data_IF_458214241559
#
_entry.id   IF_458214241559
#
_cell.length_a   1.000
_cell.length_b   1.000
_cell.length_c   1.000
_cell.angle_alpha   90.00
_cell.angle_beta   90.00
_cell.angle_gamma   90.00
#
_symmetry.space_group_name_H-M   'P 1'
#
loop_
_entity.id
_entity.type
_entity.pdbx_description
1 polymer ?
#
# COMPACT_ATOMS: atom_id res chain seq x y z
N UNK A 1 1.57 30.25 -4.53
CA UNK A 1 1.06 30.96 -3.07
C UNK A 1 1.10 29.60 -1.81
N UNK A 2 0.33 28.93 -1.51
CA UNK A 2 0.37 28.17 -0.87
C UNK A 2 1.88 27.00 -0.40
N UNK A 3 2.26 26.70 -1.02
CA UNK A 3 3.70 26.00 -1.51
C UNK A 3 4.75 26.40 -1.53
N UNK A 4 4.58 28.19 -1.39
CA UNK A 4 5.19 29.47 -1.75
C UNK A 4 5.80 29.13 -0.24
N UNK A 5 4.35 29.76 0.63
CA UNK A 5 4.82 29.38 1.99
C UNK A 5 5.42 28.55 2.75
N UNK A 6 5.16 27.33 2.06
CA UNK A 6 6.17 25.80 2.73
C UNK A 6 7.53 25.92 2.34
N UNK A 7 8.04 26.63 1.23
CA UNK A 7 9.41 26.89 0.66
C UNK A 7 9.24 25.24 -0.37
N UNK A 8 8.28 24.13 -0.44
CA UNK A 8 8.33 23.42 -1.09
C UNK A 8 8.74 23.77 -2.56
N UNK A 9 9.78 22.78 -3.15
CA UNK A 9 10.44 22.40 -4.23
C UNK A 9 9.07 22.12 -5.23
N UNK A 10 8.49 22.96 -5.88
CA UNK A 10 7.42 22.49 -6.78
C UNK A 10 7.92 22.25 -8.30
N UNK A 11 9.25 21.72 -8.58
CA UNK A 11 9.84 21.33 -9.83
C UNK A 11 10.14 19.91 -9.34
N UNK A 12 9.85 19.35 -8.33
CA UNK A 12 9.99 17.88 -8.09
C UNK A 12 8.52 17.41 -8.82
N UNK A 13 7.23 18.06 -7.90
CA UNK A 13 6.22 17.61 -8.16
C UNK A 13 5.61 17.76 -9.71
N UNK A 14 5.84 19.05 -10.43
CA UNK A 14 6.13 19.00 -12.10
C UNK A 14 6.69 17.67 -12.54
N UNK A 15 7.57 17.30 -12.39
CA UNK A 15 8.43 15.75 -12.45
C UNK A 15 7.39 14.80 -13.03
N UNK A 16 6.44 14.78 -12.16
CA UNK A 16 5.52 13.36 -11.51
C UNK A 16 4.95 13.68 -12.79
N UNK A 17 5.35 12.77 -13.75
CA UNK A 17 4.62 12.05 -14.99
C UNK A 17 4.39 10.77 -15.15
N UNK A 18 3.52 10.25 -15.75
CA UNK A 18 3.18 8.69 -16.18
C UNK A 18 4.08 8.73 -17.44
N UNK A 19 4.39 7.15 -17.55
CA UNK A 19 4.02 5.98 -16.78
C UNK A 19 4.89 6.10 -15.16
N UNK A 20 4.39 5.57 -14.11
CA UNK A 20 5.55 5.11 -12.56
C UNK A 20 5.30 3.97 -12.84
N UNK A 21 7.11 3.98 -12.68
CA UNK A 21 7.99 2.58 -12.56
C UNK A 21 7.16 1.49 -11.84
N UNK A 22 7.21 0.20 -11.99
CA UNK A 22 6.51 -0.82 -11.66
C UNK A 22 7.38 -2.36 -11.10
N UNK A 23 7.35 -2.49 -10.03
CA UNK A 23 8.44 -3.61 -9.83
C UNK A 23 7.40 -4.60 -8.58
N UNK A 24 7.90 -6.05 -9.30
CA UNK A 24 7.22 -6.98 -8.92
C UNK A 24 8.06 -6.81 -6.74
N UNK A 25 7.48 -7.73 -6.11
CA UNK A 25 7.69 -7.72 -4.63
C UNK A 25 9.08 -8.71 -4.75
N UNK A 26 9.15 -9.48 -6.18
CA UNK A 26 10.65 -10.44 -6.14
C UNK A 26 11.78 -9.68 -7.17
N UNK A 27 11.31 -8.52 -7.39
CA UNK A 27 12.34 -7.77 -7.87
C UNK A 27 12.93 -6.21 -6.69
N UNK A 28 12.33 -6.08 -6.00
CA UNK A 28 12.51 -5.65 -4.68
C UNK A 28 13.38 -6.20 -3.48
N UNK A 29 13.33 -7.29 -3.24
CA UNK A 29 13.34 -8.30 -2.41
C UNK A 29 15.11 -7.84 -2.45
N UNK A 30 15.43 -8.80 -3.93
CA UNK A 30 16.99 -8.47 -3.96
C UNK A 30 17.92 -7.16 -4.10
N UNK A 31 17.24 -6.05 -4.00
CA UNK A 31 17.86 -4.86 -4.12
C UNK A 31 17.77 -4.32 -2.55
N UNK A 32 16.75 -5.02 -1.60
CA UNK A 32 16.61 -4.42 -0.10
C UNK A 32 17.82 -5.32 0.48
N UNK A 33 18.34 -6.47 0.12
CA UNK A 33 19.29 -7.49 0.46
C UNK A 33 20.57 -6.85 -0.17
N UNK A 34 20.75 -6.42 -1.27
CA UNK A 34 22.19 -5.65 -1.64
C UNK A 34 22.29 -3.97 -0.39
N UNK A 35 21.54 -3.88 -0.04
CA UNK A 35 21.91 -3.12 0.99
C UNK A 35 21.98 -3.01 2.68
N UNK A 36 22.07 -4.39 2.61
CA UNK A 36 22.05 -4.64 3.79
C UNK A 36 21.02 -5.40 4.75
N UNK A 37 19.88 -5.42 4.16
CA UNK A 37 18.54 -5.49 4.87
C UNK A 37 18.52 -7.31 4.90
N UNK A 38 17.70 -7.64 6.34
CA UNK A 38 17.99 -9.20 6.76
C UNK A 38 16.90 -9.87 6.07
N UNK A 39 15.34 -8.53 5.14
CA UNK A 39 14.44 -9.23 4.78
C UNK A 39 14.60 -10.66 4.25
N UNK A 40 13.62 -11.36 4.02
CA UNK A 40 13.96 -12.70 3.58
C UNK A 40 12.01 -12.51 2.83
N UNK A 41 12.08 -14.13 1.98
CA UNK A 41 10.85 -13.75 1.12
C UNK A 41 10.04 -14.19 1.87
N UNK A 42 9.15 -13.38 1.45
CA UNK A 42 7.75 -13.78 2.22
C UNK A 42 7.58 -12.82 3.56
N UNK A 43 8.70 -12.24 3.86
CA UNK A 43 8.68 -11.33 4.48
C UNK A 43 8.03 -9.73 4.46
N UNK A 44 7.30 -9.20 5.27
CA UNK A 44 6.19 -8.05 4.83
C UNK A 44 7.37 -6.18 4.74
N UNK A 45 7.30 -5.60 3.87
CA UNK A 45 7.80 -4.40 3.93
C UNK A 45 7.32 -3.34 4.80
N UNK A 46 8.24 -3.04 5.64
CA UNK A 46 8.34 -2.21 6.63
C UNK A 46 8.77 -0.52 6.49
N UNK A 47 8.53 0.41 7.03
CA UNK A 47 8.90 1.88 6.33
C UNK A 47 10.35 2.04 5.86
N UNK A 48 11.29 1.08 6.48
CA UNK A 48 12.54 1.43 6.48
C UNK A 48 13.19 0.86 4.75
N UNK A 49 12.28 -0.51 4.48
CA UNK A 49 12.35 -1.21 3.04
C UNK A 49 11.90 -0.31 2.02
N UNK A 50 10.18 0.26 2.22
CA UNK A 50 9.60 0.89 1.19
C UNK A 50 10.54 2.50 1.35
N UNK A 51 11.08 3.35 2.37
CA UNK A 51 11.70 4.04 2.03
C UNK A 51 12.91 3.81 1.30
N UNK A 52 13.53 3.15 1.53
CA UNK A 52 15.18 2.65 0.14
C UNK A 52 14.09 2.19 -0.79
N UNK A 53 13.21 1.80 -1.42
CA UNK A 53 12.96 1.18 -2.57
C UNK A 53 12.30 2.99 -3.41
N UNK A 54 11.90 3.27 -2.80
CA UNK A 54 10.72 4.41 -3.18
C UNK A 54 12.56 5.74 -3.51
N UNK A 55 13.36 6.19 -2.96
CA UNK A 55 14.35 6.79 -2.90
C UNK A 55 15.22 6.37 -4.22
N UNK A 56 15.21 5.59 -4.80
CA UNK A 56 15.55 5.11 -5.97
C UNK A 56 15.11 5.32 -6.92
N UNK A 57 14.17 6.09 -7.03
CA UNK A 57 13.07 6.62 -8.03
C UNK A 57 12.85 8.32 -7.88
N UNK A 58 12.74 9.03 -9.10
CA UNK A 58 12.71 10.26 -8.71
C UNK A 58 10.92 10.46 -8.74
N UNK A 59 9.90 9.79 -9.27
CA UNK A 59 8.88 9.82 -9.20
C UNK A 59 7.96 8.47 -8.33
N UNK A 60 6.99 8.58 -7.78
CA UNK A 60 6.04 7.35 -7.44
C UNK A 60 6.36 5.70 -7.85
N UNK A 61 6.47 4.60 -7.31
CA UNK A 61 6.99 3.43 -8.03
C UNK A 61 5.92 2.79 -7.47
N UNK A 62 5.30 1.92 -8.19
CA UNK A 62 4.03 0.69 -7.99
C UNK A 62 5.11 -0.85 -7.56
N UNK A 63 4.74 -1.43 -6.19
CA UNK A 63 5.37 -2.44 -5.83
C UNK A 63 4.31 -3.30 -5.66
N UNK A 64 4.28 -4.36 -6.47
CA UNK A 64 2.93 -5.62 -7.00
C UNK A 64 3.43 -7.04 -6.86
N UNK A 65 2.27 -8.02 -6.65
CA UNK A 65 2.69 -9.30 -6.65
C UNK A 65 3.16 -9.47 -4.84
N UNK A 66 2.30 -9.18 -3.80
CA UNK A 66 3.33 -9.47 -2.62
C UNK A 66 2.77 -11.00 -2.54
N UNK A 67 3.62 -11.60 -1.50
CA UNK A 67 3.32 -12.93 -1.04
C UNK A 67 2.07 -13.16 -0.24
N UNK A 68 1.07 -13.98 -0.51
CA UNK A 68 -0.24 -14.04 0.36
C UNK A 68 -0.07 -14.25 1.50
N UNK A 69 0.55 -14.70 2.02
CA UNK A 69 0.96 -15.11 3.42
C UNK A 69 1.13 -13.91 4.57
N UNK A 70 1.65 -12.37 3.93
CA UNK A 70 1.21 -10.93 4.28
C UNK A 70 0.59 -9.70 3.76
N UNK A 71 -0.61 -10.31 3.27
CA UNK A 71 -1.56 -9.64 2.62
C UNK A 71 -2.98 -10.41 3.27
N UNK A 72 -3.54 -9.56 3.07
CA UNK A 72 -4.93 -9.32 3.79
C UNK A 72 -6.22 -10.22 3.32
N UNK A 73 -6.84 -11.29 3.88
CA UNK A 73 -7.93 -12.31 3.52
C UNK A 73 -8.67 -11.85 2.49
N UNK A 74 -8.90 -10.76 2.02
CA UNK A 74 -9.72 -10.06 0.91
C UNK A 74 -8.90 -10.21 -0.55
N UNK A 75 -7.99 -10.54 -0.57
CA UNK A 75 -6.70 -9.74 -1.66
C UNK A 75 -6.87 -10.87 -2.71
N UNK A 76 -7.28 -10.64 -4.01
CA UNK A 76 -7.56 -12.15 -5.12
C UNK A 76 -6.28 -12.60 -5.01
N UNK A 77 -5.68 -14.00 -5.10
CA UNK A 77 -4.43 -14.52 -5.45
C UNK A 77 -4.35 -14.40 -7.14
N UNK A 78 -2.91 -14.44 -7.32
CA UNK A 78 -2.29 -14.88 -8.66
C UNK A 78 -3.01 -15.84 -9.55
N UNK A 79 -3.83 -15.38 -10.34
CA UNK A 79 -4.02 -16.87 -11.24
C UNK A 79 -3.26 -17.79 -12.02
N UNK A 80 -1.80 -17.32 -12.20
CA UNK A 80 -1.01 -17.79 -12.58
C UNK A 80 0.36 -18.39 -11.47
N UNK A 81 -0.11 -17.99 -10.08
CA UNK A 81 1.04 -18.16 -9.10
C UNK A 81 0.35 -17.90 -7.77
N UNK A 82 -0.39 -19.19 -7.01
CA UNK A 82 -1.27 -18.51 -6.18
C UNK A 82 0.05 -17.95 -4.30
N UNK A 83 1.12 -18.22 -4.92
CA UNK A 83 2.03 -17.68 -3.43
C UNK A 83 1.88 -16.34 -3.70
N UNK A 84 1.11 -15.61 -4.62
CA UNK A 84 0.97 -13.98 -4.75
C UNK A 84 0.17 -13.56 -4.82
N UNK A 85 -0.61 -12.09 -4.22
CA UNK A 85 -1.80 -11.86 -4.62
C UNK A 85 -1.48 -10.82 -5.51
N UNK A 86 -2.73 -10.54 -6.19
CA UNK A 86 -3.00 -9.26 -7.16
C UNK A 86 -3.27 -8.00 -6.50
N UNK A 87 -2.30 -7.67 -5.44
CA UNK A 87 -2.31 -6.51 -4.32
C UNK A 87 -1.24 -5.42 -5.16
N UNK A 88 -1.00 -4.10 -4.66
CA UNK A 88 0.10 -3.12 -4.86
C UNK A 88 0.25 -2.29 -3.98
N UNK A 89 0.91 -1.76 -4.12
CA UNK A 89 1.54 -0.62 -3.05
C UNK A 89 2.04 0.74 -3.91
N UNK A 90 1.79 1.84 -3.67
CA UNK A 90 2.33 3.11 -4.34
C UNK A 90 3.33 4.08 -3.43
N UNK A 91 4.24 3.53 -4.14
CA UNK A 91 5.64 4.30 -2.69
C UNK A 91 6.22 6.13 -3.17
N UNK A 92 5.58 7.13 -2.28
CA UNK A 92 5.99 8.20 -2.82
C UNK A 92 7.50 8.45 -2.60
N UNK A 93 8.00 9.01 -3.53
CA UNK A 93 9.91 9.52 -3.52
C UNK A 93 9.84 10.29 -2.06
N UNK A 94 11.52 10.83 -2.16
CA UNK A 94 11.87 11.54 -0.84
C UNK A 94 11.70 11.11 0.43
N UNK A 95 11.41 9.80 0.60
CA UNK A 95 11.96 9.41 2.11
C UNK A 95 10.49 9.17 2.96
N UNK A 96 8.79 9.31 1.91
CA UNK A 96 7.33 9.55 2.52
C UNK A 96 7.12 8.16 2.67
N UNK A 97 7.59 7.22 1.57
CA UNK A 97 6.98 5.65 1.79
C UNK A 97 5.51 5.62 1.15
N UNK A 98 4.77 4.20 1.96
CA UNK A 98 3.67 4.09 0.75
C UNK A 98 2.59 5.03 0.83
N UNK A 99 1.55 5.66 0.03
CA UNK A 99 0.74 6.86 0.16
C UNK A 99 -0.75 6.12 -0.57
N UNK A 100 -0.55 4.48 -1.01
CA UNK A 100 -1.52 3.94 -1.34
C UNK A 100 -1.39 2.64 -1.31
N UNK A 101 -2.19 1.86 -1.52
CA UNK A 101 -2.35 0.29 -1.00
C UNK A 101 -3.86 -0.29 -1.83
N UNK A 102 -3.40 -1.10 -2.50
CA UNK A 102 -4.91 -1.29 -3.24
C UNK A 102 -4.88 -3.23 -3.31
N UNK A 103 -5.49 -3.33 -3.93
CA UNK A 103 -5.93 -4.87 -4.69
C UNK A 103 -6.88 -5.39 -5.86
N UNK A 104 -6.79 -6.24 -6.69
CA UNK A 104 -8.29 -7.00 -7.27
C UNK A 104 -8.72 -7.99 -5.52
N UNK A 105 -9.97 -7.67 -5.42
CA UNK A 105 -10.90 -8.76 -4.22
C UNK A 105 -10.95 -9.77 -4.74
N UNK A 106 -10.84 -10.91 -3.40
CA UNK A 106 -11.80 -12.06 -4.22
C UNK A 106 -13.20 -11.92 -4.74
N UNK A 107 -13.25 -12.48 -5.65
CA UNK A 107 -15.03 -12.25 -6.16
C UNK A 107 -15.50 -13.80 -6.35
N UNK A 108 -14.52 -15.18 -5.98
CA UNK A 108 -15.28 -16.36 -5.85
C UNK A 108 -15.76 -16.20 -4.39
N UNK A 109 -17.20 -17.02 -4.12
CA UNK A 109 -17.86 -16.72 -2.47
C UNK A 109 -16.98 -18.39 -1.74
N UNK A 110 -16.78 -19.22 -2.25
CA UNK A 110 -15.85 -20.30 -1.48
C UNK A 110 -14.74 -19.97 -1.14
N UNK A 111 -13.73 -19.61 -2.31
CA UNK A 111 -12.04 -18.54 -1.74
C UNK A 111 -12.30 -17.37 -0.48
N UNK A 112 -13.56 -16.74 -0.92
CA UNK A 112 -13.21 -16.13 0.48
C UNK A 112 -13.83 -16.57 1.79
N UNK A 113 -14.71 -17.49 1.96
CA UNK A 113 -15.00 -17.91 3.14
C UNK A 113 -14.39 -18.95 3.39
N UNK A 114 -13.62 -19.73 2.92
CA UNK A 114 -12.29 -20.38 3.18
C UNK A 114 -10.94 -19.69 3.92
N UNK A 115 -11.07 -17.98 3.01
CA UNK A 115 -9.76 -17.00 3.55
C UNK A 115 -10.26 -16.64 4.92
N UNK A 116 -11.58 -16.23 5.07
CA UNK A 116 -12.22 -15.49 6.38
C UNK A 116 -12.19 -16.95 7.68
N UNK A 117 -12.21 -18.24 7.36
CA UNK A 117 -11.71 -19.25 8.34
C UNK A 117 -10.38 -19.18 8.59
N UNK A 118 -9.50 -19.37 7.56
CA UNK A 118 -7.95 -19.36 7.71
C UNK A 118 -7.40 -18.48 8.49
N UNK A 119 -7.96 -17.49 8.52
CA UNK A 119 -7.64 -15.85 9.42
C UNK A 119 -8.28 -15.70 10.68
N UNK A 120 -9.30 -17.06 11.07
CA UNK A 120 -9.62 -17.22 12.50
C UNK A 120 -11.03 -15.89 12.53
N UNK A 121 -11.57 -15.46 11.13
CA UNK A 121 -12.41 -14.25 11.35
C UNK A 121 -14.05 -15.14 11.41
N UNK A 122 -14.59 -14.03 12.41
CA UNK A 122 -15.89 -14.41 12.58
C UNK A 122 -16.86 -14.05 11.34
N UNK A 123 -17.07 -15.65 10.81
CA UNK A 123 -18.15 -15.75 9.57
C UNK A 123 -19.21 -14.88 9.44
N UNK A 124 -19.88 -14.71 10.23
CA UNK A 124 -21.30 -14.13 11.05
C UNK A 124 -21.49 -12.40 10.64
N UNK A 125 -19.98 -12.07 11.14
CA UNK A 125 -19.90 -10.38 10.93
C UNK A 125 -19.88 -10.38 9.50
N UNK A 126 -19.39 -11.33 8.48
CA UNK A 126 -18.89 -10.95 6.96
C UNK A 126 -20.02 -11.68 5.69
N UNK A 127 -21.20 -12.17 6.78
CA UNK A 127 -22.33 -12.55 5.99
C UNK A 127 -22.50 -11.64 4.50
N UNK A 128 -22.94 -10.59 5.00
CA UNK A 128 -23.27 -9.11 4.03
C UNK A 128 -22.13 -9.33 3.31
N UNK A 129 -20.90 -9.38 3.41
CA UNK A 129 -19.83 -8.96 2.03
C UNK A 129 -19.80 -10.45 1.37
N UNK A 130 -19.93 -11.67 1.91
CA UNK A 130 -20.16 -12.90 1.49
C UNK A 130 -20.71 -12.74 0.15
N UNK A 131 -22.09 -12.05 0.52
CA UNK A 131 -23.35 -11.83 -0.31
C UNK A 131 -23.05 -11.21 -1.62
N UNK A 132 -22.17 -10.38 -1.35
CA UNK A 132 -21.64 -9.75 -2.82
C UNK A 132 -20.99 -10.76 -4.30
N UNK A 133 -20.56 -12.01 -3.20
CA UNK A 133 -19.96 -12.80 -3.99
C UNK A 133 -21.17 -13.96 -4.81
N UNK A 134 -22.33 -13.93 -4.21
CA UNK A 134 -23.61 -14.64 -3.93
C UNK A 134 -24.61 -14.33 -5.53
N UNK A 135 -24.39 -12.98 -5.28
CA UNK A 135 -25.91 -12.03 -5.96
C UNK A 135 -24.99 -11.51 -6.95
N UNK A 136 -24.41 -11.95 -7.94
CA UNK A 136 -24.18 -11.24 -9.57
C UNK A 136 -22.93 -10.36 -9.33
N UNK A 137 -21.76 -11.36 -8.36
CA UNK A 137 -20.15 -11.26 -8.30
C UNK A 137 -19.57 -10.60 -10.10
N UNK A 138 -18.76 -9.75 -10.02
CA UNK A 138 -17.90 -9.44 -11.42
C UNK A 138 -16.58 -9.34 -10.37
N UNK A 139 -15.51 -8.94 -11.25
CA UNK A 139 -13.87 -9.37 -10.94
C UNK A 139 -14.10 -7.35 -10.33
N UNK A 140 -13.73 -7.17 -9.30
CA UNK A 140 -13.19 -5.75 -8.89
C UNK A 140 -11.83 -5.73 -8.62
N UNK A 141 -11.27 -4.27 -8.56
CA UNK A 141 -10.63 -4.13 -7.36
C UNK A 141 -10.90 -2.45 -7.05
N UNK A 142 -9.92 -2.33 -6.24
CA UNK A 142 -10.02 -1.05 -5.20
C UNK A 142 -8.68 -0.35 -4.51
N UNK A 143 -8.71 0.20 -3.85
CA UNK A 143 -7.21 1.47 -3.09
C UNK A 143 -7.98 2.05 -1.81
N UNK A 144 -6.79 2.05 -1.33
CA UNK A 144 -6.95 3.11 0.07
C UNK A 144 -5.73 4.43 -0.52
N UNK A 145 -6.64 5.77 -0.15
CA UNK A 145 -5.26 6.62 -0.57
C UNK A 145 -5.07 7.19 1.55
N UNK A 146 -3.78 6.87 1.54
CA UNK A 146 -3.67 7.96 2.93
C UNK A 146 -3.45 9.99 2.47
N UNK A 147 -4.50 10.12 3.07
CA UNK A 147 -4.69 11.45 2.37
C UNK A 147 -3.59 12.23 3.18
N UNK A 148 -3.27 12.03 4.67
CA UNK A 148 -2.29 12.84 5.60
C UNK A 148 -1.01 12.70 4.97
N UNK A 149 -0.65 11.36 5.05
CA UNK A 149 0.67 11.06 3.93
C UNK A 149 1.01 12.21 2.64
N UNK A 150 -0.31 11.48 2.03
CA UNK A 150 -0.18 12.65 0.58
C UNK A 150 0.06 13.81 0.67
N UNK A 151 -1.06 14.37 1.35
CA UNK A 151 -0.40 15.67 1.75
C UNK A 151 0.37 16.30 2.00
N UNK A 152 1.49 15.10 3.01
CA UNK A 152 2.61 15.47 3.67
C UNK A 152 3.77 15.23 2.74
N UNK A 153 3.73 14.59 1.34
CA UNK A 153 4.29 14.18 0.60
C UNK A 153 4.62 15.67 -0.86
N UNK A 154 3.39 16.08 -0.80
CA UNK A 154 2.83 17.07 -1.89
C UNK A 154 3.42 18.21 -1.10
N UNK A 155 3.20 18.66 0.25
CA UNK A 155 3.56 19.68 0.90
C UNK A 155 5.16 20.00 1.27
N UNK A 156 5.77 18.57 1.42
CA UNK A 156 7.54 17.99 1.60
C UNK A 156 7.79 18.65 2.99
N UNK A 157 6.34 17.72 3.89
CA UNK A 157 6.84 18.22 5.22
C UNK A 157 7.37 17.14 5.73
N UNK A 158 7.59 17.03 6.83
CA UNK A 158 8.87 16.33 7.53
C UNK A 158 7.72 15.07 8.53
N UNK A 159 6.69 15.42 9.24
CA UNK A 159 5.70 14.53 10.30
C UNK A 159 4.70 14.76 9.51
N UNK A 160 3.92 13.53 9.07
CA UNK A 160 2.47 13.51 8.88
C UNK A 160 1.81 14.83 10.31
N UNK A 161 2.18 14.27 11.54
CA UNK A 161 0.66 15.47 12.60
C UNK A 161 0.71 16.60 11.85
N UNK A 162 1.83 17.67 11.02
CA UNK A 162 1.37 18.90 10.56
C UNK A 162 0.62 18.84 9.55
N UNK A 163 0.23 18.10 9.10
CA UNK A 163 -1.26 18.21 8.07
C UNK A 163 -2.44 17.90 8.08
N UNK A 164 -2.34 17.68 10.03
CA UNK A 164 -3.81 17.49 10.87
C UNK A 164 -3.52 18.43 11.91
N UNK A 165 -4.92 19.38 11.52
CA UNK A 165 -5.31 20.33 12.74
C UNK A 165 -5.17 20.16 14.24
N UNK A 166 -5.48 18.83 14.57
CA UNK A 166 -5.50 18.00 16.01
C UNK A 166 -5.08 16.80 16.28
N UNK A 167 -4.18 16.55 15.62
CA UNK A 167 -3.87 15.16 15.53
C UNK A 167 -4.01 14.08 16.70
N UNK A 168 -3.93 12.74 16.25
CA UNK A 168 -4.26 11.56 17.39
C UNK A 168 -2.66 10.49 17.57
N UNK A 169 -2.41 10.87 18.63
CA UNK A 169 -0.78 9.77 18.67
C UNK A 169 -1.41 9.26 20.05
N UNK A 170 -0.51 8.15 20.21
CA UNK A 170 -0.87 6.94 21.69
C UNK A 170 -0.74 8.16 22.77
N UNK A 171 0.30 9.21 22.58
CA UNK A 171 0.23 10.44 24.06
C UNK A 171 -0.88 11.39 23.34
N UNK A 172 -1.26 11.80 22.59
CA UNK A 172 -2.57 13.07 22.11
C UNK A 172 -3.86 12.51 21.91
N UNK A 173 -4.35 12.81 23.05
CA UNK A 173 -5.97 12.70 22.29
C UNK A 173 -6.84 13.85 22.87
N UNK A 174 -6.32 14.70 23.41
CA UNK A 174 -6.56 16.41 23.98
C UNK A 174 -5.67 17.48 22.77
N UNK A 175 -6.61 18.48 22.36
CA UNK A 175 -6.34 19.24 21.64
C UNK A 175 -5.16 19.89 22.04
#
# INVERSE_FOLDING_TARGET
DDLEVLERDTCRLAAIRKPFPRLTYDEAVPKLKEKGSSIEWGDDFGSPHETYIAEQFTKPVFIHHFPVKTKSFYMQPDPDDDKYSLSMDLLAPEGYGEIIGGSQRIHDHDLLMARIKEHNLPVDDFQWYLDLRKYGSVPHAGFGLGVERFVTWICGIRHIRQTIPFPRTLGRVYP
#
